data_IF_629107057212
#
_entry.id   IF_629107057212
#
_cell.length_a   1.000
_cell.length_b   1.000
_cell.length_c   1.000
_cell.angle_alpha   90.00
_cell.angle_beta   90.00
_cell.angle_gamma   90.00
#
_symmetry.space_group_name_H-M   'P 1'
#
loop_
_entity.id
_entity.type
_entity.pdbx_description
1 polymer ?
#
# COMPACT_ATOMS: atom_id res chain seq x y z
N UNK A 1 28.86 43.65 1.94
CA UNK A 1 28.22 43.21 1.25
C UNK A 1 28.42 41.36 1.83
N UNK A 2 27.65 41.20 2.91
CA UNK A 2 27.64 39.86 3.36
C UNK A 2 26.61 39.57 2.56
N UNK A 3 26.67 38.09 2.08
CA UNK A 3 26.31 37.01 1.56
C UNK A 3 25.39 36.22 2.58
N UNK A 4 24.01 36.21 2.98
CA UNK A 4 23.31 35.41 3.72
C UNK A 4 23.51 34.22 2.68
N UNK A 5 24.24 32.95 3.60
CA UNK A 5 24.06 31.69 3.30
C UNK A 5 22.67 31.06 3.55
N UNK A 6 21.93 30.63 3.22
CA UNK A 6 20.83 29.69 4.11
C UNK A 6 21.57 28.84 5.36
N UNK A 7 21.27 28.46 6.19
CA UNK A 7 21.46 27.57 7.21
C UNK A 7 20.39 26.42 6.59
N UNK A 8 21.51 25.30 5.83
CA UNK A 8 20.69 24.48 6.30
C UNK A 8 20.71 23.21 7.06
N UNK A 9 19.26 23.83 8.17
CA UNK A 9 18.78 22.82 9.11
C UNK A 9 18.41 21.67 8.85
N UNK A 10 19.75 20.44 9.09
CA UNK A 10 19.98 19.34 8.80
C UNK A 10 18.75 18.58 10.13
N UNK A 11 18.16 18.31 9.40
CA UNK A 11 16.78 17.57 10.25
C UNK A 11 17.54 16.63 11.09
N UNK A 12 16.71 16.18 12.02
CA UNK A 12 17.41 15.30 13.37
C UNK A 12 17.52 14.16 12.92
N UNK A 13 18.41 12.99 13.46
CA UNK A 13 18.24 12.23 13.29
C UNK A 13 17.09 11.43 13.15
N UNK A 14 16.49 10.36 13.05
CA UNK A 14 15.58 9.31 13.46
C UNK A 14 15.45 9.07 14.87
N UNK A 15 14.48 9.62 15.26
CA UNK A 15 14.22 9.42 16.89
C UNK A 15 12.42 9.32 17.38
N UNK A 16 11.95 9.01 18.72
CA UNK A 16 11.12 8.73 19.02
C UNK A 16 10.42 10.09 19.49
N UNK A 17 9.41 10.32 18.27
CA UNK A 17 8.26 11.75 18.64
C UNK A 17 7.20 11.36 17.66
N UNK A 18 6.33 11.82 18.36
CA UNK A 18 5.00 12.04 17.65
C UNK A 18 4.84 12.42 17.09
N UNK A 19 4.03 11.49 15.64
CA UNK A 19 3.17 12.55 14.38
C UNK A 19 1.99 12.97 14.76
N UNK A 20 1.63 14.22 13.76
CA UNK A 20 0.69 14.91 13.55
C UNK A 20 -0.49 13.98 13.60
N UNK A 21 -1.85 14.46 14.64
CA UNK A 21 -2.97 14.23 14.99
C UNK A 21 -4.14 13.86 14.57
N UNK A 22 -3.80 14.10 13.16
CA UNK A 22 -5.08 13.69 12.08
C UNK A 22 -3.21 13.45 10.28
N UNK A 23 -2.21 12.76 11.36
CA UNK A 23 -1.66 11.95 9.94
C UNK A 23 -2.41 11.15 8.98
N UNK A 24 -1.95 11.26 7.51
CA UNK A 24 -2.44 10.62 6.74
C UNK A 24 -1.69 9.19 6.60
N UNK A 25 -2.79 7.93 6.56
CA UNK A 25 -1.80 6.91 6.30
C UNK A 25 -1.14 6.71 5.12
N UNK A 26 0.19 6.41 5.00
CA UNK A 26 0.71 5.83 3.29
C UNK A 26 0.75 4.47 3.03
N UNK A 27 0.67 4.13 3.81
CA UNK A 27 0.76 2.19 4.38
C UNK A 27 0.59 1.47 5.45
N UNK A 28 0.09 0.94 5.46
CA UNK A 28 -0.19 0.29 6.86
C UNK A 28 0.90 -1.42 6.82
N UNK A 29 1.51 -1.78 7.91
CA UNK A 29 2.00 -3.08 8.20
C UNK A 29 0.94 -3.94 8.05
N UNK A 30 0.82 -4.74 7.00
CA UNK A 30 -0.22 -5.27 7.04
C UNK A 30 0.00 -7.21 7.26
N UNK A 31 -1.05 -8.28 7.83
CA UNK A 31 -0.48 -9.33 7.90
C UNK A 31 -1.61 -9.94 6.93
N UNK A 32 -1.37 -11.51 6.69
CA UNK A 32 -1.90 -12.18 5.72
C UNK A 32 -3.72 -12.04 5.97
N UNK A 33 -4.59 -11.83 5.39
CA UNK A 33 -5.96 -12.20 5.07
C UNK A 33 -6.01 -13.39 4.45
N UNK A 34 -6.89 -13.85 4.90
CA UNK A 34 -6.86 -15.76 4.81
C UNK A 34 -7.62 -16.15 3.48
N UNK A 35 -8.48 -14.72 3.17
CA UNK A 35 -9.86 -14.72 2.13
C UNK A 35 -8.60 -14.48 0.56
N UNK A 36 -7.51 -14.22 1.18
CA UNK A 36 -6.53 -14.03 -0.16
C UNK A 36 -5.51 -14.29 -0.42
N UNK A 37 -4.47 -14.38 0.44
CA UNK A 37 -3.42 -15.43 1.11
C UNK A 37 -2.64 -15.39 2.14
N UNK A 38 -2.49 -16.63 2.48
CA UNK A 38 -1.91 -17.27 3.53
C UNK A 38 -0.35 -17.32 3.64
N UNK A 39 0.10 -17.01 2.68
CA UNK A 39 1.74 -17.07 1.97
C UNK A 39 2.29 -15.86 3.00
N UNK A 40 2.78 -16.24 4.05
CA UNK A 40 2.79 -15.48 5.52
C UNK A 40 4.16 -14.55 5.20
N UNK A 41 5.41 -15.11 4.53
CA UNK A 41 6.68 -13.97 4.02
C UNK A 41 6.49 -13.44 3.03
N UNK A 42 5.10 -12.99 1.97
CA UNK A 42 5.05 -12.33 1.53
C UNK A 42 4.21 -10.86 2.43
N UNK A 43 4.19 -10.74 3.52
CA UNK A 43 3.79 -10.02 4.60
C UNK A 43 4.38 -9.94 5.63
N UNK A 44 5.72 -10.83 6.40
CA UNK A 44 6.34 -11.04 7.27
C UNK A 44 7.49 -12.32 7.62
N UNK A 45 8.18 -12.16 7.95
CA UNK A 45 9.09 -12.82 8.34
C UNK A 45 9.58 -12.91 9.78
N UNK A 46 9.29 -14.19 10.47
CA UNK A 46 8.73 -14.51 11.84
C UNK A 46 10.62 -15.18 11.76
N UNK A 47 11.27 -15.02 13.14
CA UNK A 47 12.23 -15.62 14.07
C UNK A 47 11.91 -16.06 15.46
N UNK A 48 12.66 -17.15 15.39
CA UNK A 48 12.45 -17.71 17.25
C UNK A 48 11.21 -17.28 17.70
N UNK A 49 10.54 -17.37 19.04
CA UNK A 49 9.50 -17.60 19.66
C UNK A 49 8.53 -16.18 18.99
N UNK A 50 7.83 -16.20 17.97
CA UNK A 50 6.92 -15.06 17.55
C UNK A 50 5.96 -16.36 16.65
N UNK A 51 4.55 -15.91 16.87
CA UNK A 51 3.26 -16.49 16.49
C UNK A 51 2.38 -15.24 15.49
N UNK A 52 2.37 -15.56 14.47
CA UNK A 52 1.13 -14.98 14.05
C UNK A 52 0.09 -15.36 13.92
N UNK A 53 -1.23 -14.98 14.88
CA UNK A 53 -2.79 -14.90 14.92
C UNK A 53 -3.51 -14.39 13.72
N UNK A 54 -3.78 -15.34 12.72
CA UNK A 54 -3.91 -15.11 11.63
C UNK A 54 -5.99 -14.51 12.01
N UNK A 55 -6.46 -14.85 13.05
CA UNK A 55 -7.79 -14.87 13.35
C UNK A 55 -8.11 -13.08 13.75
N UNK A 56 -7.23 -12.45 14.38
CA UNK A 56 -7.47 -11.27 14.71
C UNK A 56 -6.58 -10.53 13.95
N UNK A 57 -5.32 -10.89 13.07
CA UNK A 57 -4.89 -9.96 12.53
C UNK A 57 -3.21 -9.33 13.31
N UNK A 58 -2.96 -10.44 13.88
CA UNK A 58 -1.77 -9.76 15.30
C UNK A 58 -0.94 -10.49 15.51
N UNK A 59 0.07 -10.18 16.09
CA UNK A 59 1.48 -10.59 16.37
C UNK A 59 2.19 -11.26 18.06
N UNK A 60 1.85 -11.61 18.84
CA UNK A 60 2.34 -12.41 19.74
C UNK A 60 3.58 -12.67 19.76
N UNK A 61 4.28 -12.41 20.74
CA UNK A 61 5.88 -12.81 20.87
C UNK A 61 6.49 -13.49 22.48
N UNK A 62 7.14 -14.10 22.76
CA UNK A 62 8.02 -14.39 23.28
C UNK A 62 9.29 -14.05 23.77
N UNK A 63 10.23 -13.63 24.92
CA UNK A 63 11.69 -12.99 24.64
C UNK A 63 12.44 -13.68 23.59
N UNK A 64 13.00 -13.03 22.77
CA UNK A 64 13.65 -13.51 21.54
C UNK A 64 13.12 -13.53 20.23
N UNK A 65 11.80 -13.71 20.57
CA UNK A 65 11.12 -13.92 19.06
C UNK A 65 11.15 -12.46 18.15
N UNK A 66 11.16 -12.39 17.14
CA UNK A 66 11.35 -11.36 16.24
C UNK A 66 10.17 -11.27 14.83
N UNK A 67 9.78 -10.20 14.56
CA UNK A 67 9.34 -10.08 12.90
C UNK A 67 9.70 -8.93 12.37
N UNK A 68 10.18 -9.39 11.14
CA UNK A 68 10.59 -8.37 10.23
C UNK A 68 10.14 -8.14 9.08
N UNK A 69 9.64 -6.92 8.84
CA UNK A 69 8.68 -6.07 7.91
C UNK A 69 9.41 -5.93 6.26
N UNK A 70 10.26 -6.52 6.33
CA UNK A 70 11.46 -6.55 4.73
C UNK A 70 10.54 -7.10 3.61
N UNK A 71 9.28 -7.72 3.58
CA UNK A 71 8.61 -8.14 2.51
C UNK A 71 7.96 -7.47 2.01
N UNK A 72 7.53 -7.97 0.83
CA UNK A 72 6.83 -7.07 -0.74
C UNK A 72 5.50 -6.77 -0.14
N UNK A 73 4.85 -6.67 0.64
CA UNK A 73 3.78 -6.22 1.13
C UNK A 73 4.07 -5.07 1.98
N UNK A 74 4.93 -4.94 3.24
CA UNK A 74 5.11 -4.24 4.01
C UNK A 74 6.57 -2.89 3.63
N UNK A 75 7.49 -3.58 3.27
CA UNK A 75 8.76 -2.74 2.83
C UNK A 75 8.37 -1.06 2.59
N UNK A 76 8.53 -0.07 3.29
CA UNK A 76 8.04 0.89 2.29
C UNK A 76 9.07 1.35 1.65
N UNK A 77 8.76 1.31 -0.22
CA UNK A 77 9.98 1.78 -1.06
C UNK A 77 9.71 3.59 -1.21
N UNK A 78 10.63 4.04 -0.31
CA UNK A 78 10.20 5.29 -0.03
C UNK A 78 11.05 6.37 -1.19
N UNK A 79 11.79 5.72 -2.60
CA UNK A 79 11.80 6.29 -3.46
C UNK A 79 10.58 6.11 -4.28
N UNK A 80 9.73 5.63 -4.41
CA UNK A 80 8.32 5.54 -4.89
C UNK A 80 7.76 7.00 -5.02
N UNK A 81 7.50 6.90 -3.41
CA UNK A 81 6.83 8.11 -2.60
C UNK A 81 7.32 9.48 -3.28
N UNK A 82 8.38 9.81 -2.50
CA UNK A 82 9.24 11.51 -2.43
C UNK A 82 9.08 11.27 -4.09
N UNK A 83 9.87 10.44 -5.09
CA UNK A 83 9.62 10.68 -6.40
C UNK A 83 8.33 11.13 -6.96
N UNK A 84 7.06 10.75 -6.57
CA UNK A 84 5.70 11.01 -7.28
C UNK A 84 4.46 11.91 -6.38
N UNK A 85 5.21 11.86 -4.89
CA UNK A 85 4.25 12.67 -3.79
C UNK A 85 4.81 14.01 -3.19
N UNK A 86 4.29 14.56 -2.90
CA UNK A 86 4.74 15.63 -1.90
C UNK A 86 4.56 15.06 0.07
N UNK A 87 5.37 14.64 0.05
CA UNK A 87 5.63 14.28 1.53
C UNK A 87 6.11 15.77 2.40
N UNK A 88 5.05 15.50 3.52
CA UNK A 88 5.42 16.41 4.82
C UNK A 88 5.82 15.78 6.08
N UNK A 89 7.15 15.09 5.95
CA UNK A 89 7.22 14.95 7.35
C UNK A 89 6.96 12.76 6.98
N UNK A 90 7.75 12.07 7.78
CA UNK A 90 7.56 10.62 7.41
C UNK A 90 7.61 10.15 8.98
N UNK A 91 6.08 9.44 9.70
CA UNK A 91 6.77 8.81 11.04
C UNK A 91 6.38 7.13 11.20
N UNK A 92 6.96 5.72 11.53
CA UNK A 92 6.58 4.94 11.87
C UNK A 92 5.77 5.14 13.01
N UNK A 93 4.52 4.54 13.12
CA UNK A 93 3.90 4.24 14.05
C UNK A 93 3.51 2.64 14.04
N UNK A 94 3.66 2.31 15.51
CA UNK A 94 3.54 0.95 15.76
C UNK A 94 2.64 0.82 17.49
N UNK A 95 1.76 0.09 17.13
CA UNK A 95 0.61 -0.08 18.02
C UNK A 95 0.60 -1.77 18.99
N UNK A 96 0.81 -1.83 20.01
CA UNK A 96 1.29 -2.95 20.68
C UNK A 96 1.38 -3.07 22.34
N UNK A 97 2.26 -3.98 22.93
CA UNK A 97 2.43 -4.51 24.60
C UNK A 97 3.68 -4.56 24.06
N UNK A 98 4.53 -4.24 25.18
CA UNK A 98 5.62 -4.89 25.50
C UNK A 98 6.78 -4.35 25.32
N UNK A 99 7.95 -4.78 25.63
CA UNK A 99 9.38 -4.10 25.04
C UNK A 99 10.71 -4.78 23.99
N UNK A 100 10.68 -3.58 23.16
CA UNK A 100 11.56 -4.50 22.37
C UNK A 100 12.31 -3.77 21.18
N UNK A 101 13.84 -4.71 21.28
CA UNK A 101 14.36 -3.89 20.38
C UNK A 101 13.81 -3.76 18.62
N UNK A 102 13.99 -2.37 18.49
CA UNK A 102 13.28 -1.78 17.62
C UNK A 102 14.22 -1.12 16.25
N UNK A 103 14.69 -1.84 15.20
CA UNK A 103 15.25 -1.76 13.66
C UNK A 103 14.67 -1.23 12.85
N UNK A 104 15.56 -0.19 12.32
CA UNK A 104 14.71 0.42 11.06
C UNK A 104 16.17 0.90 10.45
N UNK A 105 15.61 -0.06 9.02
CA UNK A 105 17.05 0.49 7.89
C UNK A 105 16.50 0.62 6.36
N UNK A 106 17.67 1.41 6.09
CA UNK A 106 17.29 1.42 4.23
C UNK A 106 18.29 0.76 3.60
N UNK A 107 17.51 -0.09 2.51
CA UNK A 107 18.49 -0.82 1.27
C UNK A 107 18.19 0.66 0.14
N UNK A 108 20.04 0.48 -0.41
CA UNK A 108 19.65 1.36 -1.95
C UNK A 108 20.18 0.48 -2.61
N UNK A 109 20.73 -0.88 -2.58
CA UNK A 109 21.51 -1.42 -3.07
C UNK A 109 21.17 -2.96 -2.82
N UNK A 110 20.43 -3.76 -3.03
CA UNK A 110 20.18 -4.98 -2.65
C UNK A 110 21.13 -6.01 -2.36
N UNK A 111 21.75 -6.15 -1.41
CA UNK A 111 22.59 -6.82 -0.61
C UNK A 111 23.73 -6.17 -0.82
N UNK A 112 24.10 -5.12 -0.65
CA UNK A 112 25.37 -3.94 -1.14
C UNK A 112 25.02 -2.84 -0.13
N UNK A 113 24.35 -2.25 -0.01
CA UNK A 113 24.16 -0.71 0.69
C UNK A 113 22.92 -1.09 1.46
N UNK A 114 23.24 -1.54 2.73
CA UNK A 114 22.08 -1.59 3.94
C UNK A 114 22.61 -0.62 4.84
N UNK A 115 21.82 0.81 5.40
CA UNK A 115 22.42 0.77 6.34
C UNK A 115 21.12 1.41 7.82
N UNK A 116 21.47 0.81 8.96
CA UNK A 116 20.60 1.44 10.14
C UNK A 116 20.38 2.96 9.84
N UNK A 117 18.77 3.21 10.47
CA UNK A 117 18.53 4.38 10.39
C UNK A 117 18.04 4.75 11.58
N UNK A 118 17.74 4.10 12.62
CA UNK A 118 17.19 3.68 13.74
C UNK A 118 17.37 2.22 14.36
N UNK A 119 17.85 2.33 15.71
CA UNK A 119 18.02 1.31 16.52
C UNK A 119 18.24 1.54 18.07
N UNK A 120 16.98 1.47 18.88
CA UNK A 120 16.71 1.23 20.35
C UNK A 120 16.11 0.39 20.82
N UNK A 121 15.40 0.58 22.07
CA UNK A 121 15.27 0.00 22.78
C UNK A 121 13.83 0.42 22.83
N UNK A 122 12.64 0.00 22.77
CA UNK A 122 11.33 0.84 22.61
C UNK A 122 10.74 -0.05 23.35
N UNK A 123 9.33 0.86 24.22
CA UNK A 123 7.82 0.16 24.83
C UNK A 123 7.15 0.62 23.88
N UNK A 124 6.53 -0.44 23.49
CA UNK A 124 5.10 -0.20 22.68
C UNK A 124 3.65 -0.23 23.36
N UNK A 125 3.11 0.84 23.24
CA UNK A 125 1.73 1.24 23.63
C UNK A 125 0.19 0.72 22.65
N UNK A 126 -0.94 0.53 23.13
CA UNK A 126 -2.12 0.33 22.82
C UNK A 126 -2.38 1.54 21.56
N UNK A 127 -2.62 2.40 21.90
CA UNK A 127 -2.80 3.57 21.19
C UNK A 127 -1.73 4.39 20.29
N UNK A 128 -0.51 3.50 20.22
CA UNK A 128 0.31 3.49 19.13
C UNK A 128 1.61 4.55 19.18
N UNK A 129 2.72 3.91 19.44
CA UNK A 129 4.04 4.77 19.28
C UNK A 129 4.73 5.16 18.41
N UNK A 130 4.90 6.81 17.95
CA UNK A 130 5.47 6.94 17.03
C UNK A 130 7.12 7.43 16.98
N UNK A 131 7.84 6.84 15.76
CA UNK A 131 8.88 7.25 15.13
C UNK A 131 9.02 8.09 14.30
N UNK A 132 9.98 9.45 14.35
CA UNK A 132 9.89 10.75 13.53
C UNK A 132 10.99 9.70 12.99
N UNK A 133 11.12 9.73 11.02
CA UNK A 133 11.84 9.27 10.66
C UNK A 133 11.70 10.12 9.04
N UNK A 134 11.63 11.40 9.42
CA UNK A 134 11.83 12.83 8.10
C UNK A 134 13.16 12.97 8.00
N UNK A 135 13.64 12.76 8.60
CA UNK A 135 15.72 13.03 8.14
C UNK A 135 15.64 11.78 7.16
N UNK A 136 14.61 11.41 6.85
CA UNK A 136 15.27 10.26 5.23
C UNK A 136 14.53 11.32 4.34
N UNK A 137 13.85 12.22 4.38
CA UNK A 137 13.10 12.85 3.18
C UNK A 137 14.35 13.70 2.46
N UNK A 138 15.39 14.30 3.15
CA UNK A 138 16.37 15.30 2.42
C UNK A 138 17.36 14.24 2.20
N UNK A 139 17.75 14.23 1.12
CA UNK A 139 18.72 13.39 0.19
C UNK A 139 18.46 12.83 -1.36
N UNK A 140 19.82 12.41 -2.08
CA UNK A 140 19.90 12.65 -3.22
C UNK A 140 19.63 10.95 -3.63
N UNK A 141 19.23 9.91 -2.48
CA UNK A 141 18.85 8.59 -3.05
C UNK A 141 17.78 7.57 -2.48
N UNK A 142 16.84 8.11 -2.21
CA UNK A 142 15.73 6.67 -1.08
C UNK A 142 15.94 5.72 -1.65
N UNK A 143 15.97 5.02 -0.70
CA UNK A 143 15.70 3.42 -0.54
C UNK A 143 14.48 2.94 -0.13
N UNK A 144 14.45 1.35 -0.03
CA UNK A 144 13.52 0.90 0.80
C UNK A 144 13.65 0.88 2.28
N UNK A 145 12.37 1.23 2.68
CA UNK A 145 12.61 1.37 4.17
C UNK A 145 12.12 -0.10 4.91
N UNK A 146 12.68 -0.79 5.62
CA UNK A 146 12.44 -1.68 6.18
C UNK A 146 11.78 -1.55 7.67
N UNK A 147 11.72 -2.80 8.39
CA UNK A 147 11.05 -2.47 9.76
C UNK A 147 11.37 -3.97 10.59
N UNK A 148 12.29 -4.24 11.67
CA UNK A 148 12.02 -5.25 12.79
C UNK A 148 12.14 -4.68 14.02
N UNK A 149 11.37 -5.84 14.47
CA UNK A 149 11.43 -6.02 15.95
C UNK A 149 11.71 -7.66 16.44
N UNK A 150 12.82 -7.00 17.35
CA UNK A 150 12.89 -7.99 18.64
C UNK A 150 12.35 -8.20 20.27
N UNK A 151 11.75 -8.89 20.72
CA UNK A 151 11.16 -9.26 21.82
C UNK A 151 11.88 -9.30 22.98
N UNK A 152 12.38 -8.68 24.03
CA UNK A 152 12.93 -8.41 25.11
C UNK A 152 12.28 -9.07 26.24
N UNK A 153 10.68 -8.25 25.77
CA UNK A 153 9.74 -9.30 27.11
C UNK A 153 8.54 -10.09 26.17
N UNK A 154 7.34 -10.97 27.05
CA UNK A 154 6.25 -11.22 26.20
C UNK A 154 5.63 -9.74 25.71
N UNK A 155 5.17 -9.66 24.59
CA UNK A 155 4.63 -8.44 24.11
C UNK A 155 3.60 -9.12 23.13
N UNK A 156 2.91 -8.20 21.58
CA UNK A 156 1.92 -8.00 21.09
C UNK A 156 1.95 -6.69 20.16
N UNK A 157 1.73 -6.97 18.64
CA UNK A 157 1.84 -6.11 17.81
C UNK A 157 0.49 -5.99 17.12
N UNK A 158 -0.10 -5.28 17.30
CA UNK A 158 -1.70 -5.24 16.98
C UNK A 158 -1.66 -4.22 15.79
N UNK A 159 -0.61 -3.63 15.01
CA UNK A 159 -0.53 -2.61 14.02
C UNK A 159 0.44 -1.91 13.64
N UNK A 160 0.68 -1.32 12.77
CA UNK A 160 1.59 -0.57 12.21
C UNK A 160 1.58 0.12 10.78
N UNK A 161 1.96 0.82 10.86
CA UNK A 161 1.90 2.29 9.46
C UNK A 161 2.55 3.27 9.34
N UNK A 162 3.56 3.62 8.42
CA UNK A 162 4.11 4.23 7.57
C UNK A 162 3.21 6.00 7.44
N UNK A 163 3.51 7.09 7.61
CA UNK A 163 2.46 8.10 8.24
C UNK A 163 2.78 9.18 7.90
N UNK A 164 2.31 9.96 7.31
CA UNK A 164 2.72 11.57 6.95
C UNK A 164 1.74 12.67 7.58
N UNK A 165 2.14 14.07 7.30
CA UNK A 165 1.35 14.81 7.62
C UNK A 165 0.33 15.42 6.07
N UNK A 166 -1.16 15.11 6.63
CA UNK A 166 -2.02 15.36 5.46
C UNK A 166 -1.63 16.81 4.66
N UNK A 167 -2.19 16.84 3.42
CA UNK A 167 -1.66 18.35 2.98
C UNK A 167 -2.70 19.46 3.29
N UNK A 168 -2.18 20.65 3.37
CA UNK A 168 -3.07 21.98 4.41
C UNK A 168 -3.96 21.66 3.32
N UNK A 169 -4.41 22.43 2.62
CA UNK A 169 -5.23 22.38 1.78
C UNK A 169 -5.41 21.37 0.36
N UNK A 170 -6.52 20.36 0.30
CA UNK A 170 -6.23 19.62 -0.85
C UNK A 170 -8.17 18.91 -1.30
N UNK A 171 -8.33 19.47 -2.69
CA UNK A 171 -9.87 19.05 -3.14
C UNK A 171 -10.32 17.95 -2.56
N UNK A 172 -11.33 17.70 -2.04
CA UNK A 172 -12.18 16.05 -1.74
C UNK A 172 -11.23 15.21 -2.85
N UNK A 173 -10.61 13.77 -2.85
CA UNK A 173 -11.20 13.10 -3.73
C UNK A 173 -12.27 11.94 -3.66
N UNK A 174 -12.59 12.03 -5.10
CA UNK A 174 -13.83 10.67 -5.01
C UNK A 174 -13.04 9.91 -6.19
N UNK A 175 -13.35 9.10 -5.43
CA UNK A 175 -12.89 7.73 -6.61
C UNK A 175 -14.03 6.73 -7.02
N UNK A 176 -14.42 7.18 -7.73
CA UNK A 176 -15.37 5.53 -8.35
C UNK A 176 -14.29 4.16 -8.91
N UNK A 177 -14.59 3.27 -8.33
CA UNK A 177 -14.18 2.13 -8.36
C UNK A 177 -15.08 0.87 -9.34
N UNK A 178 -14.51 1.01 -10.59
CA UNK A 178 -15.02 0.26 -11.73
C UNK A 178 -15.24 -1.06 -12.26
N UNK A 179 -15.99 -1.57 -11.89
CA UNK A 179 -15.87 -3.24 -11.91
C UNK A 179 -16.61 -3.57 -13.10
N UNK A 180 -16.10 -4.36 -14.23
CA UNK A 180 -16.68 -4.90 -15.55
C UNK A 180 -16.75 -6.66 -15.28
N UNK A 181 -18.16 -6.91 -15.24
CA UNK A 181 -18.40 -8.80 -15.30
C UNK A 181 -19.56 -9.03 -16.55
N UNK A 182 -18.82 -10.44 -16.47
CA UNK A 182 -19.81 -11.13 -17.70
C UNK A 182 -19.95 -12.65 -17.43
N UNK A 183 -20.94 -12.81 -16.32
CA UNK A 183 -21.60 -14.24 -15.97
C UNK A 183 -20.41 -14.89 -15.02
N UNK A 184 -20.31 -13.61 -13.77
CA UNK A 184 -19.19 -14.14 -12.93
C UNK A 184 -19.75 -13.73 -11.74
N UNK A 185 -21.29 -13.76 -11.61
CA UNK A 185 -22.14 -13.45 -10.34
C UNK A 185 -21.17 -14.00 -8.90
N UNK A 186 -20.58 -14.91 -8.80
CA UNK A 186 -19.65 -15.33 -7.31
C UNK A 186 -18.80 -14.97 -6.92
N UNK A 187 -17.89 -14.38 -8.03
CA UNK A 187 -16.87 -13.59 -7.75
C UNK A 187 -17.10 -11.88 -7.58
N UNK A 188 -17.70 -11.45 -8.60
CA UNK A 188 -18.33 -10.16 -8.77
C UNK A 188 -18.96 -9.73 -7.17
N UNK A 189 -19.77 -10.88 -6.60
CA UNK A 189 -20.30 -10.71 -5.24
C UNK A 189 -19.73 -10.73 -3.85
N UNK A 190 -18.86 -11.40 -4.38
CA UNK A 190 -17.55 -12.14 -3.02
C UNK A 190 -16.77 -10.43 -3.04
N UNK A 191 -16.33 -10.46 -4.16
CA UNK A 191 -15.59 -8.76 -4.11
C UNK A 191 -16.31 -7.80 -4.01
N UNK A 192 -17.34 -7.28 -4.04
CA UNK A 192 -18.41 -6.23 -3.56
C UNK A 192 -18.63 -6.33 -2.26
N UNK A 193 -18.53 -7.55 -1.84
CA UNK A 193 -18.92 -7.92 -0.11
C UNK A 193 -18.11 -7.64 0.73
N UNK A 194 -16.73 -7.85 -0.01
CA UNK A 194 -15.56 -7.53 0.60
C UNK A 194 -14.96 -5.63 1.07
N UNK A 195 -15.70 -5.02 -0.27
CA UNK A 195 -15.08 -3.47 -0.43
C UNK A 195 -16.60 -2.92 0.54
N UNK A 196 -17.83 -3.42 0.46
CA UNK A 196 -18.92 -3.17 1.22
C UNK A 196 -18.44 -2.63 2.27
N UNK A 197 -18.21 -4.14 2.87
CA UNK A 197 -17.82 -4.34 4.67
C UNK A 197 -16.85 -2.93 5.22
N UNK A 198 -15.75 -3.19 3.80
CA UNK A 198 -14.60 -2.57 4.05
C UNK A 198 -15.14 -0.85 4.18
N UNK A 199 -15.64 -0.10 3.55
CA UNK A 199 -16.54 0.98 3.19
C UNK A 199 -17.40 1.42 4.55
N UNK A 200 -17.93 0.38 5.02
CA UNK A 200 -18.86 0.73 6.47
C UNK A 200 -18.23 0.53 7.71
N UNK A 201 -16.62 -0.09 7.36
CA UNK A 201 -15.87 -0.59 8.86
C UNK A 201 -14.75 -0.13 8.67
N UNK A 202 -13.92 -1.13 8.81
CA UNK A 202 -12.28 -0.35 9.30
C UNK A 202 -11.78 0.31 8.08
N UNK A 203 -12.54 0.47 6.67
CA UNK A 203 -12.21 2.00 6.17
C UNK A 203 -12.57 2.83 5.84
N UNK A 204 -13.91 3.50 6.72
CA UNK A 204 -14.39 4.68 7.03
C UNK A 204 -13.86 5.87 7.10
N UNK A 205 -13.11 4.99 8.73
CA UNK A 205 -11.80 6.68 9.26
C UNK A 205 -10.83 6.85 8.25
N UNK A 206 -10.34 5.26 7.86
CA UNK A 206 -8.86 5.59 6.97
C UNK A 206 -9.25 6.74 5.51
N UNK A 207 -10.29 6.68 5.33
CA UNK A 207 -10.92 7.26 3.68
C UNK A 207 -10.96 8.52 4.59
N UNK A 208 -12.20 8.57 5.44
CA UNK A 208 -12.18 10.02 6.03
C UNK A 208 -10.40 10.85 6.38
N UNK A 209 -9.73 10.33 7.07
CA UNK A 209 -8.66 10.86 7.15
C UNK A 209 -7.90 11.03 5.66
N UNK A 210 -8.18 10.30 4.68
CA UNK A 210 -7.72 10.66 3.33
C UNK A 210 -8.73 11.81 2.82
N UNK A 211 -9.38 12.08 3.39
CA UNK A 211 -10.68 13.17 2.79
C UNK A 211 -10.94 12.97 1.35
N UNK A 212 -11.29 11.50 1.30
CA UNK A 212 -11.81 10.46 0.63
C UNK A 212 -13.32 10.04 0.41
N UNK A 213 -13.84 9.85 -0.68
CA UNK A 213 -14.86 9.07 -0.83
C UNK A 213 -14.58 8.20 -2.31
N UNK A 214 -15.18 6.74 -1.80
CA UNK A 214 -15.46 6.15 -2.71
C UNK A 214 -16.87 5.47 -2.70
N UNK A 215 -16.88 5.65 -4.25
CA UNK A 215 -18.16 4.80 -4.71
C UNK A 215 -18.01 3.75 -5.73
N UNK A 216 -18.94 2.72 -6.09
CA UNK A 216 -18.83 1.81 -6.62
C UNK A 216 -19.71 1.38 -8.19
N UNK A 217 -18.96 1.23 -8.33
CA UNK A 217 -20.36 1.46 -9.84
C UNK A 217 -19.74 -0.72 -10.26
N UNK A 218 -20.57 -1.01 -11.00
CA UNK A 218 -20.87 -2.58 -11.13
C UNK A 218 -21.01 -2.61 -12.46
N UNK A 219 -20.25 -2.51 -13.61
CA UNK A 219 -20.82 -2.58 -15.52
C UNK A 219 -20.85 -3.97 -15.74
N UNK A 220 -22.39 -4.83 -15.58
CA UNK A 220 -22.91 -5.76 -15.85
C UNK A 220 -23.12 -5.86 -17.18
N UNK A 221 -21.84 -6.69 -17.91
CA UNK A 221 -22.12 -7.00 -19.35
C UNK A 221 -22.88 -8.39 -19.47
N UNK A 222 -22.99 -8.88 -18.40
CA UNK A 222 -24.13 -10.19 -18.90
C UNK A 222 -25.47 -10.28 -18.19
N UNK A 223 -25.40 -8.37 -17.87
CA UNK A 223 -27.02 -8.85 -16.75
C UNK A 223 -27.67 -9.55 -16.48
N UNK A 224 -27.19 -10.52 -15.61
CA UNK A 224 -27.29 -11.27 -14.83
C UNK A 224 -26.94 -10.98 -13.26
N UNK A 225 -25.83 -10.55 -13.18
CA UNK A 225 -25.79 -10.03 -11.70
C UNK A 225 -27.11 -9.45 -11.02
N UNK A 226 -27.29 -9.47 -9.66
CA UNK A 226 -27.89 -8.86 -8.68
C UNK A 226 -27.35 -8.46 -6.68
N UNK A 227 -26.05 -8.18 -7.38
CA UNK A 227 -25.68 -8.52 -5.99
C UNK A 227 -26.35 -7.40 -4.63
N UNK A 228 -26.39 -7.45 -3.30
CA UNK A 228 -26.92 -7.45 -2.22
C UNK A 228 -26.66 -5.38 -2.91
N UNK A 229 -28.19 -4.58 -2.34
CA UNK A 229 -27.73 -3.32 -2.43
C UNK A 229 -27.03 -2.57 -1.54
N UNK A 230 -26.30 -1.56 -1.96
CA UNK A 230 -25.50 -0.68 -0.73
C UNK A 230 -25.31 0.79 -1.21
N UNK A 231 -25.72 1.58 -0.22
CA UNK A 231 -26.00 3.10 -0.83
C UNK A 231 -24.76 3.56 -1.31
N UNK A 232 -23.72 3.59 -1.56
CA UNK A 232 -22.31 3.36 -2.54
C UNK A 232 -22.19 2.64 -4.17
N UNK A 233 -22.99 1.61 -3.84
CA UNK A 233 -23.28 0.79 -5.15
C UNK A 233 -23.85 0.95 -6.24
N UNK A 234 -23.85 1.52 -7.60
CA UNK A 234 -24.43 1.15 -8.67
C UNK A 234 -24.28 0.09 -9.55
N UNK A 235 -25.28 -0.17 -10.07
CA UNK A 235 -25.21 -1.52 -11.62
C UNK A 235 -25.46 -0.90 -12.26
N UNK A 236 -24.69 -1.29 -13.14
CA UNK A 236 -25.36 -0.82 -14.77
C UNK A 236 -25.23 -2.08 -15.72
N UNK A 237 -26.93 -2.04 -15.92
CA UNK A 237 -26.94 -3.43 -17.47
C UNK A 237 -26.06 -2.45 -18.54
N UNK A 238 -25.09 -3.48 -18.83
CA UNK A 238 -24.45 -2.94 -19.97
C UNK A 238 -25.06 -4.59 -21.24
N UNK A 239 -24.82 -3.74 -22.56
CA UNK A 239 -24.65 -4.94 -23.61
C UNK A 239 -23.11 -5.58 -23.56
N UNK A 240 -23.03 -7.06 -23.78
CA UNK A 240 -21.88 -7.61 -24.24
C UNK A 240 -21.09 -6.64 -25.08
N UNK A 241 -19.90 -5.60 -24.98
CA UNK A 241 -19.08 -4.76 -25.63
C UNK A 241 -17.40 -5.30 -25.30
N UNK A 242 -17.09 -6.86 -24.55
CA UNK A 242 -16.13 -7.23 -23.96
C UNK A 242 -15.63 -6.10 -22.84
N UNK A 243 -14.27 -6.40 -22.35
CA UNK A 243 -13.59 -5.22 -21.49
C UNK A 243 -13.77 -3.84 -21.76
N UNK A 244 -13.26 -3.63 -22.92
CA UNK A 244 -13.15 -2.48 -23.43
C UNK A 244 -14.08 -1.20 -23.05
N UNK A 245 -15.53 -2.49 -23.40
CA UNK A 245 -16.98 -1.60 -23.62
C UNK A 245 -17.40 -1.28 -22.14
N UNK A 246 -16.91 -2.47 -21.38
CA UNK A 246 -17.03 -2.40 -19.89
C UNK A 246 -16.96 -1.26 -19.31
N UNK A 247 -15.31 -0.99 -19.76
CA UNK A 247 -14.48 -0.26 -18.84
C UNK A 247 -14.62 1.38 -19.31
N UNK A 248 -15.01 1.49 -20.17
CA UNK A 248 -15.69 2.51 -21.13
C UNK A 248 -16.68 3.12 -20.85
N UNK A 249 -17.94 2.03 -20.39
CA UNK A 249 -18.95 2.39 -20.03
C UNK A 249 -19.13 2.97 -18.25
N UNK A 250 -17.93 2.44 -17.31
CA UNK A 250 -17.69 2.22 -15.94
C UNK A 250 -16.96 3.94 -16.01
N UNK A 251 -16.01 4.67 -17.39
CA UNK A 251 -15.45 5.39 -17.12
C UNK A 251 -16.34 7.02 -17.51
N UNK A 252 -17.49 6.57 -18.29
CA UNK A 252 -18.43 7.53 -18.60
C UNK A 252 -19.10 7.62 -17.63
N UNK A 253 -19.99 6.31 -16.39
CA UNK A 253 -20.55 6.60 -15.18
C UNK A 253 -19.69 7.43 -14.46
N UNK A 254 -18.46 7.45 -14.20
CA UNK A 254 -17.32 8.08 -13.17
C UNK A 254 -17.79 9.61 -13.71
N UNK A 255 -17.18 10.00 -14.56
CA UNK A 255 -17.49 11.61 -15.37
C UNK A 255 -18.94 12.19 -15.14
N UNK A 256 -20.01 11.47 -15.19
CA UNK A 256 -21.59 11.80 -14.79
C UNK A 256 -21.62 12.26 -13.52
N UNK A 257 -20.80 11.30 -12.59
CA UNK A 257 -21.13 11.19 -11.14
C UNK A 257 -20.28 12.27 -10.62
N UNK A 258 -19.63 13.39 -11.78
CA UNK A 258 -18.26 13.98 -10.93
C UNK A 258 -17.32 13.44 -10.35
N UNK A 259 -16.84 12.33 -10.17
CA UNK A 259 -15.58 11.77 -9.46
C UNK A 259 -14.25 12.33 -10.14
N UNK A 260 -13.35 12.53 -9.20
CA UNK A 260 -11.90 13.06 -9.54
C UNK A 260 -10.78 11.73 -10.57
N UNK A 261 -11.54 10.90 -9.51
CA UNK A 261 -10.76 9.49 -10.51
C UNK A 261 -11.13 8.73 -10.45
N UNK A 262 -11.28 6.95 -11.28
CA UNK A 262 -11.49 5.97 -11.24
C UNK A 262 -10.32 5.17 -11.40
N UNK A 263 -11.11 3.72 -11.35
CA UNK A 263 -10.30 2.51 -10.31
C UNK A 263 -10.69 1.83 -11.49
N UNK A 264 -10.10 1.37 -12.89
CA UNK A 264 -10.71 -0.15 -13.21
C UNK A 264 -10.13 -1.42 -12.73
N UNK A 265 -11.27 -2.00 -12.58
CA UNK A 265 -11.02 -3.48 -11.51
C UNK A 265 -11.75 -4.60 -12.76
N UNK A 266 -10.89 -5.89 -12.76
CA UNK A 266 -11.77 -6.72 -13.00
C UNK A 266 -12.51 -7.33 -11.70
N UNK A 267 -13.87 -8.08 -12.38
CA UNK A 267 -14.46 -9.01 -11.12
C UNK A 267 -13.91 -10.07 -10.27
N UNK A 268 -12.91 -10.36 -10.92
CA UNK A 268 -12.62 -12.23 -10.28
C UNK A 268 -10.92 -11.71 -9.57
N UNK A 269 -10.49 -10.53 -9.50
CA UNK A 269 -9.38 -9.82 -8.44
C UNK A 269 -9.55 -10.04 -7.47
N UNK A 270 -8.55 -10.71 -6.36
CA UNK A 270 -8.44 -11.03 -5.06
C UNK A 270 -7.39 -9.91 -4.65
N UNK A 271 -7.56 -8.80 -3.94
CA UNK A 271 -6.41 -8.15 -3.32
C UNK A 271 -7.17 -7.28 -1.89
N UNK A 272 -5.81 -6.59 -1.37
CA UNK A 272 -5.90 -6.43 0.20
C UNK A 272 -7.22 -5.20 0.20
N UNK A 273 -7.37 -4.68 0.38
CA UNK A 273 -7.82 -3.96 1.01
C UNK A 273 -7.17 -2.11 1.23
N UNK A 274 -5.72 -3.20 2.13
CA UNK A 274 -5.06 -1.65 1.83
C UNK A 274 -3.97 -1.23 0.64
N UNK A 275 -4.28 -1.98 0.14
CA UNK A 275 -4.24 -1.41 -1.89
C UNK A 275 -5.09 -0.39 -2.03
N UNK A 276 -6.27 -0.14 -1.76
CA UNK A 276 -7.34 0.88 -1.93
C UNK A 276 -6.76 2.06 -1.19
N UNK A 277 -6.15 2.08 -0.09
CA UNK A 277 -5.96 3.16 1.17
C UNK A 277 -4.73 3.68 0.51
N UNK A 278 -3.60 2.94 0.36
CA UNK A 278 -2.44 3.27 -0.25
C UNK A 278 -2.60 3.98 -1.70
N UNK A 279 -3.03 3.42 -2.53
CA UNK A 279 -3.90 4.50 -3.64
C UNK A 279 -4.27 5.78 -3.62
N UNK A 280 -5.13 5.84 -2.68
CA UNK A 280 -5.71 6.97 -2.52
C UNK A 280 -4.56 8.14 -1.63
N UNK A 281 -4.20 7.25 -0.58
CA UNK A 281 -3.11 8.28 0.01
C UNK A 281 -1.95 9.05 -1.50
N UNK A 282 -1.53 7.81 -2.06
CA UNK A 282 -0.81 8.45 -3.32
C UNK A 282 -1.12 9.36 -4.27
N UNK A 283 -2.63 8.87 -4.74
CA UNK A 283 -3.02 10.21 -5.45
C UNK A 283 -3.44 11.56 -4.62
N UNK A 284 -3.78 11.28 -3.32
CA UNK A 284 -3.94 12.45 -2.79
C UNK A 284 -2.64 13.39 -2.64
N UNK A 285 -1.67 12.82 -2.53
CA UNK A 285 -0.06 13.34 -2.77
C UNK A 285 0.59 13.68 -3.96
N UNK A 286 -0.17 12.97 -4.94
CA UNK A 286 0.83 13.20 -6.28
C UNK A 286 0.92 14.25 -6.62
N UNK A 287 2.33 14.67 -6.69
CA UNK A 287 2.72 16.02 -7.99
C UNK A 287 2.32 16.34 -8.39
N UNK A 288 1.50 15.59 -9.66
CA UNK A 288 1.20 15.86 -10.83
C UNK A 288 -0.31 15.26 -10.80
N UNK A 289 -1.48 16.22 -11.42
CA UNK A 289 -2.88 15.97 -11.72
C UNK A 289 -2.70 14.74 -12.72
N UNK A 290 -1.45 14.49 -13.30
CA UNK A 290 -1.75 13.65 -14.68
C UNK A 290 -1.05 12.18 -13.96
N UNK A 291 -0.74 11.79 -12.44
CA UNK A 291 -0.59 10.71 -12.17
C UNK A 291 -1.22 9.78 -12.38
N UNK A 292 -0.85 8.64 -12.66
CA UNK A 292 -1.79 7.31 -12.96
C UNK A 292 -0.99 6.32 -12.03
N UNK A 293 -1.76 5.30 -11.47
CA UNK A 293 -1.35 4.60 -10.72
C UNK A 293 -1.89 2.50 -11.35
N UNK A 294 -1.12 1.96 -11.47
CA UNK A 294 -1.02 0.63 -11.59
C UNK A 294 -0.95 -0.35 -10.09
N UNK A 295 -1.72 -1.35 -10.42
CA UNK A 295 -1.81 -1.99 -8.88
C UNK A 295 -0.36 -3.50 -10.36
N UNK A 296 0.73 -3.88 -9.35
CA UNK A 296 1.09 -5.14 -9.33
C UNK A 296 0.84 -6.21 -9.40
N UNK A 297 0.16 -7.08 -10.54
CA UNK A 297 -0.18 -8.25 -10.42
C UNK A 297 0.46 -9.59 -9.96
N UNK A 298 -0.11 -10.20 -9.06
CA UNK A 298 0.19 -11.57 -8.59
C UNK A 298 -0.24 -12.95 -9.41
N UNK A 299 0.45 -13.94 -9.39
CA UNK A 299 -0.57 -14.74 -9.71
C UNK A 299 -1.21 -15.36 -8.60
N UNK A 300 -2.56 -15.83 -9.01
CA UNK A 300 -3.68 -16.20 -8.69
C UNK A 300 -2.84 -17.80 -8.08
N UNK A 301 -2.49 -18.53 -9.33
CA UNK A 301 -2.35 -19.89 -9.18
C UNK A 301 -0.38 -20.07 -8.28
N UNK A 302 0.35 -19.57 -8.46
CA UNK A 302 1.32 -19.31 -7.86
C UNK A 302 1.36 -18.15 -6.44
N UNK A 303 0.59 -17.69 -5.62
CA UNK A 303 0.42 -16.54 -4.58
C UNK A 303 1.30 -15.83 -4.29
N UNK A 304 2.77 -15.99 -4.91
CA UNK A 304 3.95 -15.71 -4.33
C UNK A 304 4.94 -15.19 -5.64
N UNK A 305 4.73 -15.56 -6.83
CA UNK A 305 4.90 -15.12 -7.88
C UNK A 305 4.66 -14.20 -8.73
N UNK A 306 5.61 -12.73 -8.76
CA UNK A 306 4.81 -11.83 -9.58
C UNK A 306 4.54 -11.98 -11.16
N UNK A 307 3.24 -11.57 -11.13
CA UNK A 307 3.13 -11.99 -12.68
C UNK A 307 3.29 -10.45 -13.47
N UNK A 308 3.17 -9.29 -13.33
CA UNK A 308 3.52 -7.99 -13.53
C UNK A 308 3.55 -6.90 -12.61
N UNK A 309 4.56 -5.95 -12.60
CA UNK A 309 4.88 -4.90 -12.04
C UNK A 309 5.52 -4.17 -13.03
N UNK A 310 4.58 -3.42 -13.52
CA UNK A 310 4.52 -2.57 -15.15
C UNK A 310 5.00 -3.39 -16.17
N UNK A 311 5.03 -3.14 -17.67
CA UNK A 311 4.76 -3.74 -18.64
C UNK A 311 6.10 -2.84 -19.47
N UNK A 312 6.10 -3.56 -20.77
CA UNK A 312 6.43 -2.69 -22.05
C UNK A 312 5.68 -3.02 -23.38
N UNK A 313 5.48 -2.17 -24.14
CA UNK A 313 4.83 -2.76 -25.26
C UNK A 313 5.77 -2.23 -26.80
N UNK A 314 5.96 -3.50 -26.95
CA UNK A 314 5.93 -3.57 -28.38
C UNK A 314 5.34 -4.31 -29.23
N UNK A 315 4.59 -4.07 -30.22
CA UNK A 315 3.24 -4.98 -30.70
C UNK A 315 2.60 -6.10 -29.70
N UNK A 316 3.14 -6.40 -28.57
CA UNK A 316 2.61 -6.93 -27.52
C UNK A 316 2.74 -6.56 -26.66
N UNK A 317 2.24 -6.89 -25.15
CA UNK A 317 2.42 -6.69 -23.73
C UNK A 317 3.32 -7.74 -22.90
N UNK A 318 4.45 -6.95 -23.08
CA UNK A 318 5.86 -8.02 -22.47
C UNK A 318 5.76 -7.90 -20.89
N UNK A 319 5.10 -8.36 -19.71
CA UNK A 319 5.17 -8.24 -18.53
C UNK A 319 6.50 -8.10 -17.94
N UNK A 320 6.95 -7.02 -17.32
CA UNK A 320 8.41 -7.11 -16.20
C UNK A 320 8.33 -7.58 -15.39
N UNK A 321 9.34 -7.94 -14.62
CA UNK A 321 9.38 -8.77 -13.70
C UNK A 321 8.77 -10.34 -13.19
N UNK A 322 8.02 -10.62 -14.62
CA UNK A 322 7.69 -11.77 -13.92
C UNK A 322 8.44 -12.90 -13.63
N UNK A 323 8.04 -13.73 -12.67
CA UNK A 323 8.52 -14.58 -11.78
C UNK A 323 9.22 -14.59 -10.86
N UNK A 324 9.19 -13.27 -10.29
CA UNK A 324 9.88 -12.88 -8.91
C UNK A 324 9.47 -13.92 -7.97
N UNK A 325 9.94 -14.04 -6.79
CA UNK A 325 9.96 -14.66 -5.98
C UNK A 325 9.84 -13.87 -4.81
N UNK A 326 8.23 -13.55 -3.97
CA UNK A 326 7.74 -12.75 -3.11
C UNK A 326 8.33 -13.04 -2.01
N UNK A 327 8.62 -14.41 -1.60
CA UNK A 327 9.02 -14.81 -0.50
C UNK A 327 10.78 -14.61 -0.23
N UNK A 328 11.07 -14.04 -1.17
CA UNK A 328 12.77 -13.48 -0.85
C UNK A 328 13.10 -12.67 -1.18
N UNK A 329 13.69 -12.03 0.41
CA UNK A 329 13.65 -10.23 0.24
C UNK A 329 14.53 -9.98 -0.72
N UNK A 330 15.51 -10.36 -0.80
CA UNK A 330 16.91 -9.92 -1.69
C UNK A 330 16.06 -9.34 -3.39
N UNK A 331 15.27 -10.69 -3.67
CA UNK A 331 14.60 -10.62 -4.90
C UNK A 331 13.41 -9.66 -4.92
N UNK A 332 12.72 -9.47 -3.97
CA UNK A 332 12.05 -8.38 -3.09
C UNK A 332 12.65 -6.91 -3.74
N UNK A 333 13.61 -6.76 -2.91
CA UNK A 333 14.40 -5.63 -2.81
C UNK A 333 15.17 -5.27 -4.43
N UNK A 334 15.69 -6.37 -5.00
CA UNK A 334 16.09 -5.95 -6.42
C UNK A 334 14.87 -5.10 -6.94
N UNK A 335 13.61 -6.24 -7.18
CA UNK A 335 12.61 -5.59 -7.79
C UNK A 335 12.10 -4.33 -7.82
N UNK A 336 12.00 -3.75 -6.32
CA UNK A 336 11.45 -2.60 -5.77
C UNK A 336 12.78 -1.84 -6.36
N UNK A 337 13.99 -1.80 -5.73
CA UNK A 337 14.83 -0.58 -6.48
C UNK A 337 14.66 -0.25 -7.97
N UNK A 338 14.86 -1.33 -8.81
CA UNK A 338 14.19 -1.67 -10.18
C UNK A 338 13.46 -0.84 -10.38
N UNK A 339 12.58 -1.18 -10.09
CA UNK A 339 10.30 -0.30 -10.17
C UNK A 339 10.65 0.87 -9.73
N UNK A 340 11.71 1.41 -9.07
CA UNK A 340 12.20 2.65 -8.19
C UNK A 340 13.42 3.64 -9.66
N UNK A 341 13.62 3.17 -10.36
CA UNK A 341 14.49 3.31 -11.42
C UNK A 341 13.86 4.27 -12.30
N UNK A 342 14.90 4.72 -13.75
CA UNK A 342 14.17 5.05 -14.84
C UNK A 342 13.41 4.49 -15.72
N UNK A 343 12.50 4.25 -16.23
CA UNK A 343 11.37 3.81 -17.31
C UNK A 343 12.27 3.03 -18.01
N UNK A 344 12.36 1.89 -18.89
CA UNK A 344 12.77 1.10 -20.18
C UNK A 344 11.90 2.22 -21.19
N UNK A 345 12.51 2.66 -22.38
CA UNK A 345 11.80 2.50 -23.53
C UNK A 345 10.82 1.87 -24.05
N UNK A 346 9.36 1.95 -24.29
CA UNK A 346 8.32 1.55 -24.69
C UNK A 346 7.58 0.94 -23.25
N UNK A 347 7.97 1.67 -22.18
CA UNK A 347 6.81 1.57 -20.65
C UNK A 347 5.96 1.38 -20.98
N UNK A 348 4.83 0.43 -20.54
CA UNK A 348 3.17 0.35 -20.72
C UNK A 348 3.19 0.32 -19.25
N UNK A 349 2.39 1.30 -18.69
CA UNK A 349 1.74 1.00 -17.44
C UNK A 349 2.88 0.29 -16.09
N UNK A 350 3.06 1.44 -14.66
CA UNK A 350 3.21 0.84 -13.80
C UNK A 350 3.91 2.04 -12.72
#
# INVERSE_FOLDING_TARGET
MTQDQPQVTTAPAPHQAAAPAQALVLQRLILPDPAISTETELFVHLEGPAVLRLATSELTFAPGGAARFDSYMNLLNLGNWQRHCALDGLWLRLAGTGRFGLRIWQCRDAGLDETTVFEDVVTLAPEGTDFDLSALLPGARPGLVMVALTALTEGELTGGAFVTRPPETAEPLRLMVSITTFRREAEVAQTLARMTRFLDGPGAALLARAGAQVDLCLVDNGQSARPAPHPRLRVIPNANLGGAGGFARGLAAAQDSGATHCLFMDDDASFQMENLVRSLAFLRLARSPRAALAGAMISAGRKWAMWENGAVFDRFCRPQYLGTDLRDPDEVAQMELAAAGPRPPGFYGG
#
